data_IF_040824837206
#
_entry.id   IF_040824837206
#
_cell.length_a   1.000
_cell.length_b   1.000
_cell.length_c   1.000
_cell.angle_alpha   90.00
_cell.angle_beta   90.00
_cell.angle_gamma   90.00
#
_symmetry.space_group_name_H-M   'P 1'
#
loop_
_entity.id
_entity.type
_entity.pdbx_description
1 polymer ?
#
# COMPACT_ATOMS: atom_id res chain seq x y z
N UNK A 1 8.36 16.07 -10.77
CA UNK A 1 8.76 14.72 -9.97
C UNK A 1 8.44 13.72 -10.33
N UNK A 2 8.81 12.13 -10.42
CA UNK A 2 8.25 10.71 -10.30
C UNK A 2 7.30 10.70 -8.26
N UNK A 3 6.63 10.46 -8.47
CA UNK A 3 5.50 10.11 -7.90
C UNK A 3 5.07 9.26 -7.51
N UNK A 4 5.03 8.13 -6.38
CA UNK A 4 4.82 6.46 -5.83
C UNK A 4 3.68 6.68 -5.09
N UNK A 5 2.27 6.70 -5.45
CA UNK A 5 1.11 6.28 -4.40
C UNK A 5 1.45 4.52 -4.36
N UNK A 6 0.76 4.54 -3.07
CA UNK A 6 0.70 3.19 -2.32
C UNK A 6 -0.57 3.17 -1.64
N UNK A 7 -1.43 2.33 -1.62
CA UNK A 7 -2.61 2.53 -1.52
C UNK A 7 -3.30 1.15 -1.74
N UNK A 8 -4.17 0.38 -0.83
CA UNK A 8 -5.09 -0.87 -0.87
C UNK A 8 -5.65 -1.51 -1.77
N UNK A 9 -6.28 -0.66 -1.83
CA UNK A 9 -7.50 -0.55 -2.98
C UNK A 9 -7.84 1.26 -3.78
N UNK A 10 -7.52 1.21 -5.16
CA UNK A 10 -8.51 2.49 -5.64
C UNK A 10 -9.56 1.97 -7.05
N UNK A 11 -10.07 3.08 -7.38
CA UNK A 11 -11.49 3.30 -8.26
C UNK A 11 -12.39 2.81 -7.70
N UNK A 12 -12.54 2.86 -6.39
CA UNK A 12 -13.59 2.27 -5.63
C UNK A 12 -14.17 3.07 -5.25
N UNK A 13 -15.77 3.66 -4.75
CA UNK A 13 -16.26 4.54 -4.02
C UNK A 13 -15.88 5.38 -2.55
N UNK A 14 -15.08 4.52 -2.28
CA UNK A 14 -14.72 4.44 -0.74
C UNK A 14 -13.97 5.90 -0.18
N UNK A 15 -13.91 6.63 0.38
CA UNK A 15 -13.50 7.85 0.85
C UNK A 15 -11.54 7.89 0.61
N UNK A 16 -10.97 6.87 0.38
CA UNK A 16 -10.00 7.19 -0.01
C UNK A 16 -9.28 7.07 -1.24
N UNK A 17 -10.17 5.89 -2.07
CA UNK A 17 -9.93 5.91 -3.32
C UNK A 17 -10.38 7.03 -3.77
N UNK A 18 -11.47 7.96 -3.74
CA UNK A 18 -11.97 9.23 -4.30
C UNK A 18 -10.66 10.17 -4.23
N UNK A 19 -10.22 10.15 -2.93
CA UNK A 19 -8.96 10.94 -2.61
C UNK A 19 -7.91 10.90 -2.92
N UNK A 20 -7.29 9.66 -3.44
CA UNK A 20 -6.28 9.47 -4.18
C UNK A 20 -6.66 9.89 -5.60
N UNK A 21 -7.64 9.62 -6.25
CA UNK A 21 -7.98 9.67 -7.80
C UNK A 21 -7.80 11.53 -7.49
N UNK A 22 -8.41 12.55 -7.15
CA UNK A 22 -8.16 13.55 -7.06
C UNK A 22 -6.74 14.05 -6.57
N UNK A 23 -5.50 13.51 -6.21
CA UNK A 23 -4.36 13.57 -6.16
C UNK A 23 -3.73 13.25 -7.26
N UNK A 24 -4.00 11.97 -7.98
CA UNK A 24 -3.77 11.49 -9.13
C UNK A 24 -4.04 13.41 -10.55
N UNK A 25 -5.12 13.69 -10.34
CA UNK A 25 -5.53 14.34 -11.46
C UNK A 25 -4.68 15.85 -11.07
N UNK A 26 -4.72 16.70 -9.59
CA UNK A 26 -4.05 17.41 -9.19
C UNK A 26 -2.79 17.38 -9.54
N UNK A 27 -1.58 16.31 -9.38
CA UNK A 27 -0.65 16.34 -9.42
C UNK A 27 -0.04 15.83 -11.06
N UNK A 28 -0.69 14.84 -11.33
CA UNK A 28 -0.67 15.54 -13.24
C UNK A 28 -0.89 16.86 -13.82
N UNK A 29 -1.64 17.33 -13.62
CA UNK A 29 -1.84 19.03 -13.81
C UNK A 29 -0.67 19.90 -13.27
N UNK A 30 0.13 19.37 -11.99
CA UNK A 30 1.41 20.23 -11.92
C UNK A 30 2.54 19.78 -12.18
N UNK A 31 2.36 19.09 -13.72
CA UNK A 31 3.13 18.30 -14.04
C UNK A 31 4.43 17.03 -13.89
N UNK A 32 3.95 16.55 -12.82
CA UNK A 32 4.41 14.83 -12.33
C UNK A 32 4.04 14.13 -12.63
N UNK A 33 4.89 13.02 -12.82
CA UNK A 33 4.80 11.83 -13.51
C UNK A 33 4.10 10.81 -12.11
N UNK A 34 2.58 10.40 -12.36
CA UNK A 34 2.54 9.69 -11.08
C UNK A 34 2.05 8.03 -11.75
N UNK A 35 3.17 7.16 -10.14
CA UNK A 35 2.90 5.77 -10.26
C UNK A 35 1.88 5.47 -8.99
N UNK A 36 1.33 3.67 -9.49
CA UNK A 36 0.40 3.50 -8.75
C UNK A 36 0.97 1.97 -7.72
N UNK A 37 0.95 1.87 -7.08
CA UNK A 37 1.12 0.30 -6.34
C UNK A 37 -0.53 0.14 -5.41
N UNK A 38 -1.27 -1.09 -6.01
CA UNK A 38 -2.21 -0.96 -5.09
C UNK A 38 -2.43 -2.35 -5.14
N UNK A 39 -2.99 -2.91 -4.48
CA UNK A 39 -3.42 -4.60 -3.64
C UNK A 39 -4.51 -4.87 -4.32
N UNK A 40 -5.82 -3.58 -5.04
CA UNK A 40 -6.95 -3.77 -6.02
C UNK A 40 -6.76 -2.78 -6.72
N UNK A 41 -7.59 -2.71 -7.70
CA UNK A 41 -7.58 -2.08 -9.34
C UNK A 41 -9.49 -2.13 -9.40
N UNK A 42 -9.95 -1.55 -8.85
CA UNK A 42 -12.07 -1.65 -8.58
C UNK A 42 -12.24 -0.74 -9.93
N UNK A 43 -12.78 -1.14 -10.79
CA UNK A 43 -13.35 -0.11 -11.82
C UNK A 43 -12.66 0.31 -12.49
N UNK A 44 -11.29 0.17 -12.98
CA UNK A 44 -10.30 0.91 -12.85
C UNK A 44 -9.43 0.64 -14.40
N UNK A 45 -9.29 1.23 -15.40
CA UNK A 45 -8.37 1.14 -16.56
C UNK A 45 -6.88 0.77 -16.29
N UNK A 46 -6.21 0.22 -16.26
CA UNK A 46 -5.08 -0.21 -16.31
C UNK A 46 -4.06 0.24 -17.12
N UNK A 47 -3.02 1.37 -17.00
CA UNK A 47 -1.96 1.61 -17.28
C UNK A 47 -0.76 0.79 -16.99
N UNK A 48 0.03 -0.10 -17.13
CA UNK A 48 0.92 -1.15 -17.26
C UNK A 48 1.98 -0.44 -17.24
N UNK A 49 2.45 0.98 -17.37
CA UNK A 49 3.42 1.75 -17.07
C UNK A 49 3.33 2.19 -15.55
N UNK A 50 2.33 2.54 -15.30
CA UNK A 50 2.45 3.35 -14.64
C UNK A 50 1.29 2.85 -13.19
N UNK A 51 0.90 1.83 -13.47
CA UNK A 51 -0.02 0.87 -11.88
C UNK A 51 0.96 -0.35 -12.32
N UNK A 52 0.81 -0.94 -10.78
CA UNK A 52 1.27 -1.63 -10.42
C UNK A 52 0.56 -2.70 -9.43
N UNK A 53 -0.02 -3.93 -10.04
CA UNK A 53 -0.57 -4.74 -9.32
C UNK A 53 -0.05 -5.31 -8.13
N UNK A 54 -0.12 -5.23 -7.06
CA UNK A 54 0.48 -6.26 -5.65
C UNK A 54 -0.22 -6.73 -4.65
N UNK A 55 -1.15 -7.59 -4.92
CA UNK A 55 -2.08 -8.53 -4.19
C UNK A 55 -2.07 -8.77 -2.52
N UNK A 56 -0.76 -8.96 -2.55
CA UNK A 56 -0.66 -8.56 -0.79
C UNK A 56 -0.36 -6.96 -0.58
N UNK A 57 -1.11 -6.12 -0.90
CA UNK A 57 -1.51 -4.85 -0.34
C UNK A 57 -2.72 -4.77 0.11
N UNK A 58 -3.52 -5.62 -0.18
CA UNK A 58 -5.27 -5.74 -0.80
C UNK A 58 -5.46 -5.91 0.73
N UNK A 59 -6.57 -4.76 1.73
CA UNK A 59 -7.00 -4.81 2.48
C UNK A 59 -7.91 -6.39 3.13
N UNK A 60 -8.31 -7.21 2.00
CA UNK A 60 -8.62 -8.00 2.22
C UNK A 60 -8.03 -9.49 1.54
N UNK A 61 -6.67 -9.24 1.91
CA UNK A 61 -5.77 -10.52 1.73
C UNK A 61 -5.51 -11.03 3.20
N UNK A 62 -5.21 -12.42 2.86
CA UNK A 62 -5.13 -12.71 4.19
C UNK A 62 -4.03 -12.56 5.16
N UNK A 63 -2.97 -11.98 4.54
CA UNK A 63 -2.27 -11.20 5.81
C UNK A 63 -2.87 -10.01 6.62
N UNK A 64 -3.61 -9.28 5.98
CA UNK A 64 -4.24 -8.13 6.54
C UNK A 64 -5.33 -8.96 7.60
N UNK A 65 -6.03 -9.65 6.97
CA UNK A 65 -7.01 -10.58 8.02
C UNK A 65 -6.37 -11.57 9.12
N UNK A 66 -5.38 -12.09 8.89
CA UNK A 66 -4.62 -12.75 9.74
C UNK A 66 -3.87 -11.51 11.12
N UNK A 67 -3.40 -10.70 10.40
CA UNK A 67 -2.51 -9.53 11.00
C UNK A 67 -4.02 -8.34 12.22
N UNK A 68 -4.72 -8.23 11.48
CA UNK A 68 -6.12 -7.89 11.84
C UNK A 68 -6.62 -8.45 13.54
N UNK A 69 -7.19 -9.36 13.19
CA UNK A 69 -7.23 -10.96 14.04
C UNK A 69 -7.05 -11.07 15.05
N UNK A 70 -5.44 -11.03 14.77
CA UNK A 70 -4.46 -11.52 15.90
C UNK A 70 -3.71 -10.42 16.62
N UNK A 71 -4.45 -9.34 15.90
CA UNK A 71 -3.73 -7.57 17.17
C UNK A 71 -5.14 -7.23 17.78
N UNK A 72 -6.34 -7.48 16.99
CA UNK A 72 -7.58 -6.48 17.52
C UNK A 72 -8.69 -7.34 17.89
N UNK A 73 -9.01 -8.48 17.21
CA UNK A 73 -10.04 -9.27 17.41
C UNK A 73 -9.67 -10.48 18.61
N UNK A 74 -8.55 -11.11 18.25
CA UNK A 74 -8.56 -12.05 19.24
C UNK A 74 -6.99 -12.40 19.62
N UNK A 75 -6.25 -11.58 19.98
CA UNK A 75 -4.95 -11.17 20.20
C UNK A 75 -4.68 -12.13 21.72
N UNK A 76 -3.46 -12.88 21.01
CA UNK A 76 -2.61 -13.74 22.11
C UNK A 76 -2.29 -13.39 23.25
N UNK A 77 -1.70 -14.22 24.19
CA UNK A 77 -1.18 -13.67 25.31
C UNK A 77 0.08 -13.10 25.32
N UNK A 78 1.01 -13.81 24.31
CA UNK A 78 2.12 -13.49 23.80
C UNK A 78 2.12 -12.94 22.40
N UNK A 79 2.55 -12.33 22.14
CA UNK A 79 2.53 -11.39 20.95
C UNK A 79 3.77 -11.34 20.08
N UNK A 80 4.42 -12.39 19.86
CA UNK A 80 5.69 -13.06 19.54
C UNK A 80 5.36 -13.12 17.94
N UNK A 81 4.43 -13.99 17.81
CA UNK A 81 3.89 -14.58 16.83
C UNK A 81 3.73 -14.21 15.57
N UNK A 82 2.23 -12.92 16.29
CA UNK A 82 2.03 -11.78 15.86
C UNK A 82 3.08 -10.68 15.06
N UNK A 83 4.70 -10.31 15.98
CA UNK A 83 5.27 -9.83 15.81
C UNK A 83 5.91 -10.39 14.39
N UNK A 84 6.86 -11.55 14.42
CA UNK A 84 7.20 -12.50 13.46
C UNK A 84 6.55 -12.20 12.36
N UNK A 85 5.15 -12.23 12.06
CA UNK A 85 4.04 -12.42 10.96
C UNK A 85 4.60 -11.18 10.16
N UNK A 86 4.01 -9.64 10.88
CA UNK A 86 3.97 -8.62 10.65
C UNK A 86 5.62 -8.06 10.02
N UNK A 87 6.65 -8.80 10.87
CA UNK A 87 7.91 -8.38 10.34
C UNK A 87 8.25 -8.81 9.05
N UNK A 88 7.87 -10.64 9.00
CA UNK A 88 8.38 -11.18 7.91
C UNK A 88 7.45 -10.85 6.69
N UNK A 89 6.15 -10.21 6.37
CA UNK A 89 5.40 -9.83 5.54
C UNK A 89 5.67 -8.55 5.65
N UNK A 90 6.59 -7.74 6.28
CA UNK A 90 6.91 -6.47 5.75
C UNK A 90 8.08 -6.28 4.75
N UNK A 91 8.93 -7.21 5.26
CA UNK A 91 10.12 -7.35 4.39
C UNK A 91 9.82 -7.97 2.97
N UNK A 92 8.48 -8.61 2.82
CA UNK A 92 8.62 -8.93 1.70
C UNK A 92 7.62 -7.98 0.44
N UNK A 93 6.91 -7.00 1.30
CA UNK A 93 6.44 -6.00 0.65
C UNK A 93 7.46 -4.58 0.63
N UNK A 94 8.19 -4.48 1.54
CA UNK A 94 9.62 -3.44 1.48
C UNK A 94 10.05 -4.42 -0.12
N UNK A 95 10.38 -5.29 -0.16
CA UNK A 95 11.32 -5.37 -1.18
C UNK A 95 10.75 -5.50 -2.20
N UNK A 96 9.39 -5.58 -2.24
CA UNK A 96 8.93 -5.02 -4.07
C UNK A 96 8.34 -3.68 -3.81
N UNK A 97 8.64 -2.87 -2.77
CA UNK A 97 8.52 -1.49 -3.35
C UNK A 97 9.50 -0.85 -3.09
N UNK A 98 10.89 -1.13 -2.90
CA UNK A 98 11.94 -0.68 -3.12
C UNK A 98 12.53 -0.93 -4.68
N UNK A 99 12.44 -2.57 -5.09
CA UNK A 99 12.20 -2.60 -6.24
C UNK A 99 11.09 -1.67 -7.30
N UNK A 100 10.06 -1.43 -7.04
CA UNK A 100 9.65 -0.70 -8.01
C UNK A 100 9.45 0.64 -8.12
N UNK A 101 10.00 1.35 -6.78
CA UNK A 101 10.81 2.58 -6.71
C UNK A 101 11.93 2.86 -7.14
N UNK A 102 12.83 1.72 -7.45
CA UNK A 102 14.12 1.78 -7.96
C UNK A 102 13.89 1.56 -9.52
N UNK A 103 13.36 0.74 -9.91
CA UNK A 103 12.46 0.45 -11.55
C UNK A 103 11.89 2.00 -12.14
N UNK A 104 10.98 2.61 -11.11
CA UNK A 104 10.16 3.52 -11.83
C UNK A 104 10.88 4.93 -11.17
N UNK A 105 11.88 5.19 -10.59
CA UNK A 105 13.20 6.19 -10.34
C UNK A 105 12.08 6.94 -8.89
N UNK A 106 11.20 5.89 -8.27
CA UNK A 106 10.56 7.37 -7.57
C UNK A 106 11.10 8.51 -6.80
N UNK A 107 10.95 9.38 -6.67
CA UNK A 107 11.28 10.67 -5.87
C UNK A 107 10.60 10.97 -4.56
N UNK A 108 9.21 10.72 -4.46
CA UNK A 108 8.40 10.49 -3.18
C UNK A 108 7.27 9.76 -3.70
N UNK A 109 7.32 9.20 -2.08
CA UNK A 109 5.96 8.00 -1.83
C UNK A 109 5.08 8.52 -0.90
N UNK A 110 3.66 8.60 -1.84
CA UNK A 110 2.32 9.10 -0.86
C UNK A 110 1.92 8.09 -0.43
N UNK A 111 1.55 7.97 1.01
CA UNK A 111 0.84 6.56 1.35
C UNK A 111 -0.12 6.92 1.77
N UNK A 112 -1.04 6.51 0.81
CA UNK A 112 -3.22 6.49 1.09
C UNK A 112 -3.05 5.75 2.38
N UNK A 113 -3.30 6.32 3.20
CA UNK A 113 -3.97 5.56 4.78
C UNK A 113 -3.47 4.85 5.15
N UNK A 114 -2.45 4.30 4.41
CA UNK A 114 -1.32 3.03 4.94
C UNK A 114 -0.87 2.86 6.43
N UNK A 115 -0.10 3.90 6.41
CA UNK A 115 0.46 4.30 7.24
C UNK A 115 0.00 4.89 8.33
N UNK A 116 -1.46 4.79 8.60
CA UNK A 116 -2.51 5.73 9.28
C UNK A 116 -3.44 4.86 10.15
N UNK A 117 -4.32 3.98 9.21
CA UNK A 117 -4.83 3.16 10.01
C UNK A 117 -4.29 1.85 10.05
N UNK A 118 -4.94 0.85 11.09
CA UNK A 118 -4.28 -0.25 11.58
C UNK A 118 -4.79 -1.53 10.83
N UNK A 119 -5.39 -1.35 9.15
CA UNK A 119 -5.98 -1.99 8.78
C UNK A 119 -4.83 -3.39 8.02
N UNK A 120 -3.70 -2.66 7.70
CA UNK A 120 -2.94 -3.39 7.29
C UNK A 120 -1.32 -3.12 7.83
N UNK A 121 -0.98 -3.93 9.14
CA UNK A 121 0.45 -3.65 9.90
C UNK A 121 1.48 -4.18 8.88
N UNK A 122 1.35 -4.61 8.47
CA UNK A 122 2.43 -5.44 7.93
C UNK A 122 2.69 -4.18 6.48
N UNK A 123 1.78 -3.57 5.74
CA UNK A 123 1.79 -2.53 4.73
C UNK A 123 2.64 -1.34 5.42
N UNK A 124 2.18 -0.94 6.80
CA UNK A 124 2.39 0.37 7.22
C UNK A 124 3.71 0.26 7.64
N UNK A 125 4.35 -1.00 7.98
CA UNK A 125 5.88 -1.56 8.65
C UNK A 125 6.64 -1.07 7.27
N UNK A 126 5.98 -2.06 6.18
CA UNK A 126 6.72 -2.19 5.10
C UNK A 126 7.04 -0.46 4.49
N UNK A 127 6.40 0.29 4.32
CA UNK A 127 6.16 1.80 3.99
C UNK A 127 7.25 2.13 4.95
N UNK A 128 7.33 2.39 6.41
CA UNK A 128 8.32 2.92 7.13
C UNK A 128 9.68 2.45 6.20
N UNK A 129 9.95 1.22 6.24
CA UNK A 129 11.14 0.60 5.76
C UNK A 129 11.68 1.08 4.35
N UNK A 130 10.89 1.36 3.73
CA UNK A 130 11.02 2.03 2.70
C UNK A 130 11.54 3.03 2.09
N UNK A 131 11.27 4.06 3.07
CA UNK A 131 11.15 6.00 3.20
C UNK A 131 12.69 6.19 4.22
#
# INVERSE_FOLDING_TARGET
MRIGIIIGRIGGVDGVALETEKWIDVLKKLGHEVFIMSGEFESWTMDYEHDYLFPALSFFSVEAEWGQRKAFFEPDKHPDALLEHVEKASNRMHLAMRQWVAKKKIDVILSENASALPCHLSMGVAIKKTC
#
